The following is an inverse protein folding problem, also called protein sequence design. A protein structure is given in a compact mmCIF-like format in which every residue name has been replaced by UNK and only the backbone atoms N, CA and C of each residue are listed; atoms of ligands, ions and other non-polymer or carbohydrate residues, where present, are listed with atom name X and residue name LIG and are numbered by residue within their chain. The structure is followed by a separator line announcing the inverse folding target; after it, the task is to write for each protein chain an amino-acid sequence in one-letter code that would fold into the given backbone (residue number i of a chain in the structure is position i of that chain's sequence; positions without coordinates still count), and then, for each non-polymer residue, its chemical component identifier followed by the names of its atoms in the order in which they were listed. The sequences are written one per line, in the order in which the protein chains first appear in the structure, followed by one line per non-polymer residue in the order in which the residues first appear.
data_IF_680168040060
#
_entry.id   IF_680168040060
#
_cell.length_a   1.000
_cell.length_b   1.000
_cell.length_c   1.000
_cell.angle_alpha   90.00
_cell.angle_beta   90.00
_cell.angle_gamma   90.00
#
_symmetry.space_group_name_H-M   'P 1'
#
loop_
_entity.id
_entity.type
_entity.pdbx_description
1 polymer ?
#
# COMPACT_ATOMS: atom_id res chain seq x y z
N UNK A 1 -1.52 -13.42 -19.10
CA UNK A 1 -2.07 -12.56 -18.61
C UNK A 1 -0.18 -11.20 -18.90
N UNK A 2 0.59 -12.21 -18.28
CA UNK A 2 2.43 -11.13 -18.17
C UNK A 2 2.71 -10.91 -19.42
N UNK A 3 2.44 -11.49 -20.46
CA UNK A 3 3.12 -11.60 -21.89
C UNK A 3 1.93 -10.44 -22.47
N UNK A 4 0.87 -10.23 -22.20
CA UNK A 4 -0.41 -9.31 -22.83
C UNK A 4 0.09 -7.74 -22.68
N UNK A 5 0.81 -7.72 -20.77
CA UNK A 5 0.84 -6.57 -20.42
C UNK A 5 2.60 -6.26 -21.06
N UNK A 6 3.58 -7.65 -21.33
CA UNK A 6 4.85 -6.99 -21.47
C UNK A 6 4.66 -6.16 -23.11
N UNK A 7 3.87 -6.76 -23.59
CA UNK A 7 3.62 -6.42 -24.96
C UNK A 7 3.30 -4.88 -25.01
N UNK A 8 2.07 -4.44 -24.91
CA UNK A 8 0.99 -3.37 -24.34
C UNK A 8 2.21 -2.29 -24.04
N UNK A 9 3.27 -2.64 -23.18
CA UNK A 9 4.48 -1.66 -22.94
C UNK A 9 5.76 -1.69 -23.80
N UNK A 10 5.73 -2.61 -24.00
CA UNK A 10 6.67 -2.66 -25.41
C UNK A 10 5.82 -1.44 -26.18
N UNK A 11 5.39 -1.34 -26.69
CA UNK A 11 4.57 -0.67 -28.08
C UNK A 11 4.71 0.70 -27.17
N UNK A 12 3.82 0.98 -25.83
CA UNK A 12 4.86 2.17 -25.20
C UNK A 12 6.09 2.66 -25.65
N UNK A 13 7.04 1.95 -25.35
CA UNK A 13 8.20 2.16 -25.56
C UNK A 13 8.73 2.05 -26.55
N UNK A 14 8.48 1.55 -27.76
CA UNK A 14 8.84 1.80 -29.27
C UNK A 14 8.38 3.03 -29.68
N UNK A 15 7.33 3.65 -29.00
CA UNK A 15 6.73 4.90 -30.01
C UNK A 15 7.77 5.93 -29.08
N UNK A 16 8.08 6.18 -27.73
CA UNK A 16 8.84 6.89 -26.78
C UNK A 16 9.87 7.13 -27.08
N UNK A 17 10.88 5.51 -27.00
CA UNK A 17 12.28 6.15 -26.83
C UNK A 17 12.82 6.98 -28.23
N UNK A 18 12.29 6.53 -29.36
CA UNK A 18 12.85 7.66 -31.04
C UNK A 18 13.05 9.16 -30.60
N UNK A 19 11.08 9.54 -29.42
CA UNK A 19 11.08 10.91 -29.34
C UNK A 19 12.09 11.07 -27.88
N UNK A 20 12.24 10.49 -26.66
CA UNK A 20 13.00 10.66 -25.66
C UNK A 20 14.21 10.72 -26.44
N UNK A 21 15.34 9.87 -27.30
CA UNK A 21 15.80 10.02 -27.51
C UNK A 21 16.59 11.68 -28.44
N UNK A 22 15.57 12.04 -29.10
CA UNK A 22 15.77 13.56 -29.37
C UNK A 22 15.66 14.46 -28.43
N UNK A 23 15.20 14.08 -27.26
CA UNK A 23 15.04 15.46 -26.45
C UNK A 23 16.12 14.98 -25.48
N UNK A 24 16.67 14.53 -25.27
CA UNK A 24 17.93 13.80 -24.82
C UNK A 24 18.76 14.39 -25.34
N UNK A 25 18.96 14.79 -26.45
CA UNK A 25 20.07 15.77 -27.47
C UNK A 25 20.51 17.21 -26.88
N UNK A 26 19.04 17.39 -26.08
CA UNK A 26 19.08 18.72 -25.75
C UNK A 26 18.94 19.59 -24.57
N UNK A 27 18.35 18.63 -23.90
CA UNK A 27 17.92 18.44 -22.57
C UNK A 27 18.37 17.21 -21.61
N UNK A 28 19.86 18.00 -20.71
CA UNK A 28 20.00 16.97 -19.91
C UNK A 28 19.39 15.80 -18.94
N UNK A 29 18.09 16.06 -18.44
CA UNK A 29 17.24 15.98 -17.36
C UNK A 29 16.43 14.81 -18.53
N UNK A 30 16.50 14.40 -19.50
CA UNK A 30 16.04 13.42 -20.77
C UNK A 30 16.47 12.31 -20.65
N UNK A 31 18.13 12.86 -20.67
CA UNK A 31 18.88 11.87 -20.59
C UNK A 31 18.59 11.01 -19.47
N UNK A 32 18.55 10.54 -18.95
CA UNK A 32 18.40 10.17 -17.32
C UNK A 32 16.51 9.30 -17.71
N UNK A 33 15.76 9.76 -18.17
CA UNK A 33 15.03 9.36 -18.72
C UNK A 33 14.81 8.40 -20.15
N UNK A 34 15.30 8.51 -20.94
CA UNK A 34 15.85 7.41 -22.16
C UNK A 34 16.51 6.35 -21.48
N UNK A 35 17.62 6.23 -20.77
CA UNK A 35 18.19 5.06 -20.36
C UNK A 35 17.73 4.39 -19.13
N UNK A 36 16.35 4.78 -18.50
CA UNK A 36 15.70 4.20 -18.22
C UNK A 36 14.81 3.33 -18.69
N UNK A 37 14.00 4.33 -20.18
CA UNK A 37 13.11 3.50 -21.05
C UNK A 37 13.77 2.43 -21.76
N UNK A 38 15.36 2.99 -21.98
CA UNK A 38 16.29 1.69 -23.11
C UNK A 38 16.01 0.51 -21.96
N UNK A 39 16.24 0.77 -20.58
CA UNK A 39 16.70 -0.33 -20.10
C UNK A 39 15.28 -1.53 -19.64
N UNK A 40 14.47 -0.63 -19.24
CA UNK A 40 12.96 -1.39 -19.22
C UNK A 40 12.52 -2.02 -20.46
N UNK A 41 12.84 -1.28 -21.62
CA UNK A 41 12.89 -2.11 -23.02
C UNK A 41 13.64 -3.39 -22.64
N UNK A 42 14.23 -3.49 -22.67
CA UNK A 42 15.37 -5.04 -22.15
C UNK A 42 15.15 -5.61 -21.29
N UNK A 43 14.27 -5.33 -20.24
CA UNK A 43 13.67 -6.10 -19.21
C UNK A 43 11.98 -6.55 -19.84
N UNK A 44 11.92 -6.43 -20.47
CA UNK A 44 10.24 -6.28 -21.19
C UNK A 44 10.98 -7.08 -22.61
N UNK A 45 11.74 -7.01 -22.92
CA UNK A 45 12.23 -8.41 -23.79
C UNK A 45 12.85 -9.67 -23.65
N UNK A 46 13.42 -9.79 -22.27
CA UNK A 46 13.93 -10.59 -21.53
C UNK A 46 12.68 -11.25 -21.17
N UNK A 47 11.05 -10.92 -20.91
CA UNK A 47 10.23 -11.74 -20.95
C UNK A 47 9.73 -11.27 -19.34
N UNK A 48 10.25 -10.39 -18.94
CA UNK A 48 10.52 -9.88 -17.44
C UNK A 48 9.30 -8.55 -17.00
N UNK A 49 8.62 -8.76 -16.37
CA UNK A 49 7.77 -7.00 -15.99
C UNK A 49 8.66 -6.05 -15.28
N UNK A 50 8.46 -4.95 -15.53
CA UNK A 50 9.30 -3.92 -14.77
C UNK A 50 9.11 -4.15 -13.35
N UNK A 51 7.76 -4.48 -12.55
CA UNK A 51 7.72 -3.91 -11.29
C UNK A 51 8.96 -5.59 -10.61
N UNK A 52 8.67 -6.81 -11.62
CA UNK A 52 9.34 -8.10 -10.95
C UNK A 52 10.89 -7.97 -11.01
N UNK A 53 11.29 -7.06 -12.03
CA UNK A 53 13.01 -6.82 -12.09
C UNK A 53 13.43 -6.04 -10.70
N UNK A 54 12.58 -5.55 -10.12
CA UNK A 54 13.13 -4.70 -9.38
C UNK A 54 13.94 -3.00 -9.54
N UNK A 55 13.65 -3.07 -10.94
CA UNK A 55 13.84 -1.42 -11.70
C UNK A 55 13.53 -0.40 -10.83
N UNK A 56 14.28 0.94 -10.42
CA UNK A 56 13.47 1.93 -10.50
C UNK A 56 12.82 2.51 -11.65
N UNK A 57 11.73 2.73 -11.35
CA UNK A 57 10.64 3.32 -13.05
C UNK A 57 10.01 4.28 -12.42
N UNK A 58 10.42 5.33 -11.41
CA UNK A 58 10.41 6.94 -11.14
C UNK A 58 10.29 7.53 -12.30
N UNK A 59 12.01 7.32 -13.22
CA UNK A 59 11.93 8.19 -13.71
C UNK A 59 11.42 8.28 -15.65
N UNK A 60 10.84 6.78 -15.42
CA UNK A 60 9.80 6.85 -16.62
C UNK A 60 8.14 6.63 -16.07
N UNK A 61 7.47 7.47 -15.25
CA UNK A 61 6.69 6.91 -14.68
C UNK A 61 5.32 7.66 -15.24
N UNK A 62 5.92 9.00 -16.50
CA UNK A 62 5.13 9.37 -17.29
C UNK A 62 4.57 8.50 -18.37
N UNK A 63 5.38 7.46 -18.33
CA UNK A 63 4.82 6.37 -19.60
C UNK A 63 3.75 5.66 -19.22
N UNK A 64 3.45 5.35 -18.02
CA UNK A 64 2.22 4.67 -17.42
C UNK A 64 2.75 3.17 -17.83
N UNK A 65 3.64 3.30 -17.62
CA UNK A 65 3.91 1.56 -18.32
C UNK A 65 2.92 0.26 -17.32
N UNK A 66 2.12 -0.17 -17.48
CA UNK A 66 1.78 -1.34 -16.95
C UNK A 66 1.94 -2.35 -16.22
N UNK A 67 3.32 -2.87 -16.29
CA UNK A 67 4.15 -3.63 -15.46
C UNK A 67 4.93 -3.00 -14.52
N UNK A 68 5.12 -2.19 -14.57
CA UNK A 68 5.64 -1.67 -13.60
C UNK A 68 5.00 -1.42 -12.29
N UNK A 69 3.22 -1.61 -12.30
CA UNK A 69 2.42 -1.71 -11.42
C UNK A 69 2.81 -2.83 -10.35
N UNK A 70 3.09 -2.82 -8.98
CA UNK A 70 2.45 -3.75 -8.32
C UNK A 70 1.20 -4.82 -8.63
N UNK A 71 1.90 -6.26 -8.86
CA UNK A 71 0.91 -7.10 -8.82
C UNK A 71 0.27 -7.86 -7.62
N UNK A 72 -0.86 -8.23 -7.65
CA UNK A 72 -1.24 -8.90 -6.79
C UNK A 72 -2.15 -10.15 -7.23
N UNK A 73 -1.54 -11.14 -6.65
CA UNK A 73 -2.34 -12.18 -7.29
C UNK A 73 -3.26 -12.92 -6.27
N UNK A 74 -4.19 -13.63 -6.47
CA UNK A 74 -5.83 -13.92 -5.48
C UNK A 74 -6.20 -15.10 -6.12
N UNK A 75 -5.39 -16.10 -5.42
CA UNK A 75 -5.86 -17.63 -5.53
C UNK A 75 -7.40 -17.92 -5.09
N UNK A 76 -8.26 -18.47 -5.64
CA UNK A 76 -9.58 -18.62 -5.84
C UNK A 76 -9.18 -20.21 -5.46
N UNK A 77 -9.30 -20.68 -4.06
CA UNK A 77 -9.12 -22.04 -3.91
C UNK A 77 -10.44 -22.55 -2.92
N UNK A 78 -10.65 -23.79 -2.98
CA UNK A 78 -11.72 -24.82 -2.00
C UNK A 78 -11.14 -24.65 -0.91
N UNK A 79 -11.65 -24.82 0.49
CA UNK A 79 -11.54 -25.12 1.97
C UNK A 79 -10.56 -26.14 1.95
N UNK A 80 -10.22 -27.00 1.44
CA UNK A 80 -9.77 -28.48 1.11
C UNK A 80 -8.04 -27.38 0.37
N UNK A 81 -7.99 -27.07 -0.47
CA UNK A 81 -6.81 -26.14 -0.75
C UNK A 81 -6.96 -25.04 0.17
N UNK A 82 -7.16 -24.78 0.73
CA UNK A 82 -7.10 -23.32 1.51
C UNK A 82 -5.97 -23.93 3.01
N UNK A 83 -6.91 -25.32 3.35
CA UNK A 83 -6.71 -26.08 4.46
C UNK A 83 -4.81 -26.59 4.13
N UNK A 84 -4.67 -26.41 3.04
CA UNK A 84 -3.26 -27.13 2.53
C UNK A 84 -2.16 -26.53 2.69
N UNK A 85 -1.20 -26.59 3.49
CA UNK A 85 -0.26 -25.83 3.79
C UNK A 85 1.00 -25.77 2.73
N UNK A 86 1.00 -27.03 2.04
CA UNK A 86 1.80 -27.39 1.13
C UNK A 86 1.29 -26.82 -0.24
N UNK A 87 -0.20 -26.86 -0.64
CA UNK A 87 -0.67 -25.89 -1.73
C UNK A 87 -0.41 -24.42 -1.69
N UNK A 88 -0.70 -24.24 -0.36
CA UNK A 88 -0.61 -22.74 -0.04
C UNK A 88 0.95 -22.39 -0.46
N UNK A 89 2.18 -22.37 0.07
CA UNK A 89 3.14 -22.76 -0.47
C UNK A 89 4.01 -22.81 -1.66
N UNK A 90 3.63 -23.71 -2.63
CA UNK A 90 3.98 -24.04 -3.78
C UNK A 90 3.07 -22.84 -4.55
N UNK A 91 2.26 -22.26 -4.22
CA UNK A 91 1.76 -21.14 -4.86
C UNK A 91 2.40 -19.92 -4.59
N UNK A 92 2.80 -19.47 -3.50
CA UNK A 92 3.70 -18.72 -3.35
C UNK A 92 4.75 -18.54 -4.03
N UNK A 93 5.07 -19.84 -3.96
CA UNK A 93 7.16 -20.14 -4.55
C UNK A 93 6.57 -19.63 -6.36
N UNK A 94 5.46 -20.64 -6.80
CA UNK A 94 5.52 -20.16 -8.30
C UNK A 94 5.22 -18.45 -8.42
N UNK A 95 4.38 -17.74 -7.74
CA UNK A 95 4.01 -16.36 -8.41
C UNK A 95 4.73 -15.48 -7.25
N UNK A 96 5.86 -15.49 -6.77
CA UNK A 96 7.09 -14.80 -6.48
C UNK A 96 7.38 -14.24 -7.59
N UNK A 97 7.97 -12.68 -7.33
CA UNK A 97 7.75 -11.99 -6.06
C UNK A 97 6.95 -11.35 -5.91
N UNK A 98 5.93 -11.72 -6.15
CA UNK A 98 4.33 -11.02 -6.13
C UNK A 98 3.89 -11.65 -5.11
N UNK A 99 2.81 -10.68 -4.07
CA UNK A 99 2.62 -11.44 -3.30
C UNK A 99 0.90 -12.20 -3.37
N UNK A 100 0.83 -12.73 -2.17
CA UNK A 100 -0.69 -13.72 -2.94
C UNK A 100 -1.72 -14.13 -2.04
N UNK A 101 -2.49 -13.71 -1.79
CA UNK A 101 -3.68 -13.60 -1.33
C UNK A 101 -4.90 -14.75 -1.63
N UNK A 102 -4.90 -15.61 -0.72
CA UNK A 102 -5.75 -17.10 -0.63
C UNK A 102 -7.47 -16.92 -0.03
N UNK A 103 -8.39 -16.83 -1.36
CA UNK A 103 -9.81 -16.92 -0.53
C UNK A 103 -10.91 -17.91 -0.87
N UNK A 104 -11.86 -18.35 -0.44
CA UNK A 104 -13.10 -18.71 -1.27
C UNK A 104 -14.16 -17.78 -1.53
N UNK A 105 -14.02 -17.76 -3.08
CA UNK A 105 -14.75 -16.61 -3.75
C UNK A 105 -16.64 -17.06 -3.00
N UNK A 106 -16.55 -18.38 -2.70
CA UNK A 106 -18.05 -18.89 -2.83
C UNK A 106 -18.37 -17.95 -1.10
N UNK A 107 -17.42 -18.77 -0.28
CA UNK A 107 -17.32 -18.49 0.89
C UNK A 107 -17.74 -16.53 1.06
N UNK A 108 -16.95 -16.21 0.36
CA UNK A 108 -17.11 -14.61 0.30
C UNK A 108 -18.28 -13.98 0.07
N UNK A 109 -19.03 -14.48 -0.84
CA UNK A 109 -19.99 -14.52 -1.29
C UNK A 109 -21.33 -14.84 -0.50
N UNK A 110 -21.15 -15.42 0.75
CA UNK A 110 -21.97 -15.76 1.35
C UNK A 110 -22.12 -15.07 2.82
N UNK A 111 -20.09 -14.23 3.04
CA UNK A 111 -20.63 -13.52 4.20
C UNK A 111 -20.50 -12.20 3.59
N UNK A 112 -21.00 -11.71 2.78
CA UNK A 112 -21.43 -10.73 2.18
C UNK A 112 -23.12 -10.75 2.74
N UNK A 113 -24.10 -11.60 3.02
CA UNK A 113 -25.22 -11.75 3.48
C UNK A 113 -25.46 -11.89 4.68
N UNK A 114 -24.02 -11.42 5.62
CA UNK A 114 -24.27 -12.06 7.01
C UNK A 114 -23.97 -11.23 8.09
N UNK A 115 -24.43 -10.71 8.99
CA UNK A 115 -24.32 -9.67 9.65
C UNK A 115 -23.06 -10.06 10.67
N UNK A 116 -22.08 -8.85 10.68
CA UNK A 116 -21.05 -9.82 11.65
C UNK A 116 -20.76 -10.64 12.67
N UNK A 117 -21.80 -11.36 13.77
CA UNK A 117 -21.96 -12.53 14.51
C UNK A 117 -21.81 -13.18 13.74
N UNK A 118 -23.04 -13.92 12.83
CA UNK A 118 -22.87 -14.89 11.70
C UNK A 118 -21.59 -14.72 11.03
N UNK A 119 -20.98 -13.92 10.46
CA UNK A 119 -20.14 -14.18 9.81
C UNK A 119 -18.51 -14.77 10.54
N UNK A 120 -18.61 -14.23 11.44
CA UNK A 120 -17.31 -14.57 12.49
C UNK A 120 -17.69 -15.83 12.96
N UNK A 121 -19.16 -16.40 12.93
CA UNK A 121 -19.04 -18.10 13.00
C UNK A 121 -18.92 -18.85 12.34
N UNK A 122 -19.01 -18.38 11.07
CA UNK A 122 -19.19 -18.86 9.81
C UNK A 122 -17.75 -19.19 9.53
N UNK A 123 -16.74 -18.32 9.46
CA UNK A 123 -14.83 -18.35 9.47
C UNK A 123 -14.93 -19.17 10.48
N UNK A 124 -15.34 -19.20 11.80
CA UNK A 124 -14.34 -19.44 12.73
C UNK A 124 -14.91 -21.07 12.34
N UNK A 125 -16.21 -21.46 11.97
CA UNK A 125 -16.11 -23.13 11.43
C UNK A 125 -15.58 -23.84 10.55
N UNK A 126 -14.69 -22.82 9.79
CA UNK A 126 -13.73 -23.57 8.60
C UNK A 126 -12.88 -22.88 8.56
N UNK A 127 -12.28 -22.66 10.54
CA UNK A 127 -11.16 -22.69 10.68
C UNK A 127 -10.18 -21.12 10.55
N UNK A 128 -11.04 -19.92 9.75
CA UNK A 128 -10.63 -18.51 9.58
C UNK A 128 -10.97 -17.66 10.78
N UNK A 129 -10.17 -16.88 10.94
CA UNK A 129 -9.91 -15.65 11.99
C UNK A 129 -10.84 -14.28 10.88
N UNK A 130 -10.18 -14.23 9.77
CA UNK A 130 -10.55 -12.97 9.40
C UNK A 130 -11.20 -13.34 7.73
N UNK A 131 -11.93 -12.87 7.04
CA UNK A 131 -12.41 -13.10 5.40
C UNK A 131 -11.12 -12.72 4.50
N UNK A 132 -11.35 -13.40 3.39
CA UNK A 132 -10.30 -13.88 2.39
C UNK A 132 -10.37 -12.12 1.45
N UNK A 133 -11.69 -11.61 1.96
CA UNK A 133 -11.54 -10.27 1.23
C UNK A 133 -10.78 -9.13 2.37
N UNK A 134 -11.31 -9.22 3.64
CA UNK A 134 -10.21 -8.14 4.04
C UNK A 134 -9.11 -8.48 3.71
N UNK A 135 -8.88 -9.50 4.16
CA UNK A 135 -7.17 -9.96 4.03
C UNK A 135 -6.50 -9.12 2.23
N UNK A 136 -7.19 -9.32 1.61
CA UNK A 136 -7.17 -8.55 0.40
C UNK A 136 -7.32 -7.05 -0.20
N UNK A 137 -8.43 -6.55 1.07
CA UNK A 137 -8.28 -5.21 1.59
C UNK A 137 -6.51 -4.66 2.07
N UNK A 138 -6.50 -5.16 3.13
CA UNK A 138 -5.28 -5.32 4.43
C UNK A 138 -3.67 -5.08 2.92
N UNK A 139 -3.55 -6.32 2.38
CA UNK A 139 -2.55 -6.68 1.71
C UNK A 139 -2.72 -5.42 0.50
N UNK A 140 -3.40 -5.42 -0.05
CA UNK A 140 -3.59 -4.38 -1.31
C UNK A 140 -3.13 -2.69 -1.02
N UNK A 141 -3.76 -2.42 0.23
CA UNK A 141 -3.77 -1.15 0.83
C UNK A 141 -1.97 -1.16 1.53
N UNK A 142 -1.46 -2.10 2.06
CA UNK A 142 -0.07 -2.15 2.31
C UNK A 142 0.78 -2.31 0.35
N UNK A 143 0.38 -2.57 -0.19
CA UNK A 143 1.18 -3.06 -2.01
C UNK A 143 1.13 -1.91 -1.95
N UNK A 144 0.14 -0.74 -2.34
CA UNK A 144 -0.05 0.45 -2.80
C UNK A 144 0.94 1.28 -1.87
N UNK A 145 1.25 1.04 -1.02
CA UNK A 145 2.76 1.86 0.12
C UNK A 145 1.75 2.86 1.11
N UNK A 146 0.49 2.20 1.52
CA UNK A 146 -0.68 2.93 2.24
C UNK A 146 -0.04 2.72 3.77
N UNK A 147 -0.52 3.47 4.94
CA UNK A 147 -0.45 3.28 6.48
C UNK A 147 -1.56 3.94 6.70
N UNK A 148 -2.08 3.65 7.99
CA UNK A 148 -3.08 4.58 8.78
C UNK A 148 -2.47 5.19 9.92
N UNK A 149 -3.06 6.41 10.41
CA UNK A 149 -2.79 7.07 11.55
C UNK A 149 -4.35 7.37 12.04
N UNK A 150 -4.56 7.83 13.34
CA UNK A 150 -5.46 7.49 13.94
C UNK A 150 -5.76 8.99 14.51
N UNK A 151 -7.03 9.88 14.27
CA UNK A 151 -7.40 11.26 15.19
C UNK A 151 -8.38 10.84 15.80
N UNK A 152 -8.40 10.47 17.52
CA UNK A 152 -9.07 10.29 18.59
C UNK A 152 -9.44 11.21 19.67
N UNK A 153 -11.23 11.67 19.13
CA UNK A 153 -11.42 12.60 20.51
C UNK A 153 -12.92 11.95 20.83
N UNK A 154 -13.55 12.73 21.80
CA UNK A 154 -14.87 12.65 22.60
C UNK A 154 -16.30 12.61 21.37
N UNK A 155 -16.17 13.24 20.35
CA UNK A 155 -16.98 13.35 19.23
C UNK A 155 -16.96 12.36 18.42
N UNK A 156 -15.37 11.65 17.91
CA UNK A 156 -15.45 11.66 16.55
C UNK A 156 -13.72 10.07 16.69
N UNK A 157 -13.84 9.12 16.46
CA UNK A 157 -12.44 8.23 16.38
C UNK A 157 -12.66 8.16 14.64
N UNK A 158 -11.52 8.10 14.28
CA UNK A 158 -11.17 8.50 12.55
C UNK A 158 -10.26 7.56 12.20
N UNK A 159 -10.14 6.82 11.57
CA UNK A 159 -8.66 6.81 10.93
C UNK A 159 -8.54 7.06 9.44
N UNK A 160 -7.27 7.73 9.54
CA UNK A 160 -6.45 8.59 8.15
C UNK A 160 -5.62 7.74 7.13
N UNK A 161 -6.12 7.47 6.16
CA UNK A 161 -4.90 7.17 4.92
C UNK A 161 -4.13 7.76 4.57
N UNK A 162 -2.33 7.69 4.55
CA UNK A 162 -1.91 8.52 4.17
C UNK A 162 -0.77 7.32 3.48
N UNK A 163 0.49 7.80 2.66
CA UNK A 163 1.45 7.34 2.09
C UNK A 163 2.61 6.85 2.89
N UNK A 164 3.33 5.61 3.45
CA UNK A 164 4.18 5.47 4.00
C UNK A 164 4.73 6.51 3.01
N UNK A 165 6.13 6.99 4.30
CA UNK A 165 6.42 8.21 5.03
C UNK A 165 6.82 9.08 4.89
N UNK A 166 4.89 9.75 4.79
CA UNK A 166 4.45 11.26 4.67
C UNK A 166 4.77 11.50 5.84
N UNK A 167 5.58 12.75 6.31
CA UNK A 167 5.65 13.56 7.70
C UNK A 167 4.72 13.97 8.44
N UNK A 168 4.35 14.52 9.25
CA UNK A 168 3.39 14.71 9.85
C UNK A 168 2.71 16.28 9.48
N UNK A 169 3.34 17.13 8.78
CA UNK A 169 2.72 17.85 8.32
C UNK A 169 1.27 17.28 7.36
N UNK A 170 2.50 16.52 6.19
CA UNK A 170 1.54 16.26 4.71
C UNK A 170 0.29 15.17 5.44
N UNK A 171 0.38 14.33 6.74
CA UNK A 171 -0.90 13.27 7.18
C UNK A 171 -1.94 14.60 7.97
N UNK A 172 -1.51 15.61 8.36
CA UNK A 172 -2.23 16.75 8.72
C UNK A 172 -3.13 17.72 7.60
N UNK A 173 -2.55 17.38 6.54
CA UNK A 173 -2.82 17.98 5.03
C UNK A 173 -4.20 17.44 4.71
N UNK A 174 -3.90 16.28 4.80
CA UNK A 174 -5.26 14.93 4.68
C UNK A 174 -6.42 14.90 5.11
N UNK A 175 -6.37 15.83 6.15
CA UNK A 175 -7.40 16.59 7.23
C UNK A 175 -8.03 17.76 6.52
N UNK A 176 -7.33 18.53 6.41
CA UNK A 176 -7.47 19.61 6.20
C UNK A 176 -6.09 20.51 4.94
N UNK A 177 -6.14 21.26 3.96
CA UNK A 177 -4.57 22.10 3.60
C UNK A 177 -4.12 22.70 4.38
N UNK A 178 -5.00 23.70 4.99
CA UNK A 178 -4.45 24.81 6.11
C UNK A 178 -3.31 24.04 6.83
N UNK A 179 -4.17 22.89 7.65
CA UNK A 179 -3.27 22.51 8.81
C UNK A 179 -1.50 22.13 8.68
N UNK A 180 -1.73 21.85 6.68
CA UNK A 180 -0.35 21.55 6.84
C UNK A 180 0.58 22.78 6.46
N UNK A 181 -0.07 24.16 5.93
CA UNK A 181 0.45 25.46 6.00
C UNK A 181 0.58 25.71 7.42
N UNK A 182 -0.54 25.80 8.39
CA UNK A 182 -0.01 25.97 9.56
C UNK A 182 0.13 25.29 10.44
N UNK A 183 1.01 24.04 9.93
CA UNK A 183 1.21 22.98 11.19
C UNK A 183 2.16 23.64 12.25
N UNK A 184 2.45 23.57 13.24
CA UNK A 184 2.91 23.60 15.01
C UNK A 184 4.15 22.62 14.82
N UNK A 185 3.06 21.52 15.51
CA UNK A 185 3.56 20.23 16.38
C UNK A 185 2.39 19.50 16.06
N UNK A 186 3.04 18.00 16.18
CA UNK A 186 1.92 16.64 16.72
C UNK A 186 2.18 16.41 18.08
N UNK A 187 1.01 16.33 18.12
CA UNK A 187 1.16 15.29 19.89
C UNK A 187 0.58 13.59 19.49
N UNK A 188 1.64 12.69 19.57
CA UNK A 188 1.38 11.61 19.05
C UNK A 188 1.63 10.44 20.21
N UNK A 189 1.20 9.22 20.58
CA UNK A 189 0.92 8.23 21.01
C UNK A 189 0.90 6.91 19.82
N UNK A 190 1.35 5.73 20.08
CA UNK A 190 1.08 4.91 19.31
C UNK A 190 -0.16 3.81 19.88
N UNK A 191 -0.72 3.41 18.80
CA UNK A 191 -1.93 2.55 19.24
C UNK A 191 -1.70 2.12 20.02
N UNK A 192 -0.89 0.84 20.07
CA UNK A 192 -0.82 -0.43 21.22
C UNK A 192 -0.38 0.23 22.62
N UNK A 193 0.50 1.82 22.96
CA UNK A 193 0.65 2.27 23.84
C UNK A 193 -0.53 2.90 24.82
N UNK A 194 -1.18 3.65 23.84
CA UNK A 194 -2.85 4.21 24.50
C UNK A 194 -3.81 3.12 24.51
N UNK A 195 -3.66 2.03 23.57
CA UNK A 195 -4.47 0.60 24.22
C UNK A 195 -4.31 0.23 25.96
N UNK A 196 -3.08 0.22 25.95
CA UNK A 196 -2.66 -0.43 27.08
C UNK A 196 -2.34 0.32 28.48
N UNK A 197 -2.35 1.82 28.26
CA UNK A 197 -2.38 2.35 29.02
C UNK A 197 -4.11 2.78 29.36
N UNK A 198 -5.01 2.90 28.26
CA UNK A 198 -6.56 3.04 28.48
C UNK A 198 -6.66 4.48 28.07
N UNK A 199 -6.22 5.60 28.34
CA UNK A 199 -6.40 6.93 27.77
C UNK A 199 -5.14 7.84 27.34
N UNK A 200 -5.02 8.79 27.09
CA UNK A 200 -4.59 9.67 26.68
C UNK A 200 -3.93 10.31 28.03
N UNK A 201 -4.51 10.25 29.14
CA UNK A 201 -3.90 11.52 30.33
C UNK A 201 -2.93 10.51 31.02
N UNK A 202 -3.20 8.83 30.71
CA UNK A 202 -2.29 7.83 31.80
C UNK A 202 -1.39 7.65 30.29
N UNK A 203 -1.31 7.60 29.44
CA UNK A 203 -0.45 7.34 28.29
C UNK A 203 0.71 8.72 28.81
N UNK A 204 -0.15 9.77 28.73
CA UNK A 204 0.63 10.83 29.33
C UNK A 204 1.42 10.93 30.37
N UNK A 205 0.90 10.31 31.10
CA UNK A 205 1.34 10.47 32.91
C UNK A 205 2.95 9.38 32.56
N UNK A 206 2.56 8.36 31.79
CA UNK A 206 3.89 7.30 31.36
C UNK A 206 4.39 7.61 30.52
N UNK A 207 4.76 8.74 30.07
CA UNK A 207 5.67 9.53 28.95
C UNK A 207 5.76 8.89 27.38
N UNK A 208 4.47 8.21 27.15
CA UNK A 208 4.69 7.35 26.17
C UNK A 208 4.19 8.28 25.12
N UNK A 209 3.05 9.99 25.61
CA UNK A 209 2.88 10.85 24.40
C UNK A 209 4.04 11.51 24.22
N UNK A 210 4.63 11.75 22.88
CA UNK A 210 5.43 12.52 22.33
C UNK A 210 4.87 13.67 21.26
N UNK A 211 6.33 14.62 21.37
CA UNK A 211 5.63 16.29 20.78
C UNK A 211 6.52 16.05 19.40
N UNK A 212 5.95 15.92 18.60
CA UNK A 212 7.06 15.92 17.21
C UNK A 212 7.18 16.93 16.39
N UNK A 213 7.68 16.97 15.33
CA UNK A 213 8.24 18.15 14.58
C UNK A 213 7.88 18.12 13.17
N UNK A 214 8.03 19.27 12.54
CA UNK A 214 7.92 18.28 11.01
C UNK A 214 8.37 17.86 10.20
N UNK A 215 9.41 17.19 10.78
CA UNK A 215 10.22 15.95 9.89
C UNK A 215 10.19 14.54 9.81
N UNK A 216 8.95 14.92 11.47
CA UNK A 216 8.59 13.34 11.80
C UNK A 216 8.16 12.97 10.69
N UNK A 217 8.56 11.57 10.24
CA UNK A 217 7.70 10.59 9.44
C UNK A 217 6.81 9.62 10.78
N UNK A 218 5.52 9.72 9.84
CA UNK A 218 4.44 9.45 10.58
C UNK A 218 4.47 8.36 10.69
N UNK A 219 4.03 6.87 11.69
CA UNK A 219 4.19 5.15 11.35
C UNK A 219 2.66 5.22 11.81
N UNK A 220 2.55 3.81 11.14
CA UNK A 220 0.83 2.93 11.43
C UNK A 220 0.70 2.76 12.78
N UNK A 221 -0.55 3.48 12.59
CA UNK A 221 -1.57 3.53 14.04
C UNK A 221 -0.77 4.08 14.99
N UNK A 222 -0.32 5.21 14.63
CA UNK A 222 -0.09 6.41 15.33
C UNK A 222 -1.80 6.98 15.90
N UNK A 223 -1.40 7.67 17.01
CA UNK A 223 -2.87 8.56 17.74
C UNK A 223 -2.26 9.80 17.57
N UNK A 224 -3.13 10.74 16.86
CA UNK A 224 -2.76 12.26 16.93
C UNK A 224 -3.64 13.00 16.85
N UNK A 225 -2.94 14.26 17.73
CA UNK A 225 -3.81 15.73 17.76
C UNK A 225 -2.69 16.41 17.13
N UNK A 226 -3.38 17.13 16.00
CA UNK A 226 -2.65 18.26 15.64
C UNK A 226 -2.70 19.57 15.64
N UNK A 227 -0.92 20.05 16.15
CA UNK A 227 -1.41 21.65 16.70
C UNK A 227 -0.91 22.68 15.37
N UNK A 228 -1.87 23.34 14.89
CA UNK A 228 -1.66 24.41 14.18
C UNK A 228 -2.26 25.72 14.21
N UNK A 229 -1.16 26.43 13.26
CA UNK A 229 -2.20 28.21 13.17
C UNK A 229 -3.12 28.29 12.84
N UNK A 230 -4.35 29.21 13.48
CA UNK A 230 -5.71 29.64 12.71
C UNK A 230 -5.42 30.90 11.95
#
# INVERSE_FOLDING_TARGET
INTELILADLQTLEKAIPRLQKEARINKERVEILATAEKAQEILNAGTTIFASGMDAEPIRELFLLTAKPFLYVVNADEAELSDPAFRQKMRDLLAPAEVVFLDAKIESELAGLDHAEALELLQSIGQDESGLDALARVGFDTLGLQTYLTAGPKESRAWTIRKGATAPEAAGVIHTDFQKGFIKAELVSFDDLVDAGSMTEAKAHGKVRMEGKDYVMRDGDVVEFRFNV
#
